data_IF_814473816309
#
_entry.id   IF_814473816309
#
_cell.length_a   1.000
_cell.length_b   1.000
_cell.length_c   1.000
_cell.angle_alpha   90.00
_cell.angle_beta   90.00
_cell.angle_gamma   90.00
#
_symmetry.space_group_name_H-M   'P 1'
#
loop_
_entity.id
_entity.type
_entity.pdbx_description
1 polymer ?
#
# COMPACT_ATOMS: atom_id res chain seq x y z
N UNK A 1 -6.04 24.41 15.75
CA UNK A 1 -5.89 25.39 14.53
C UNK A 1 -4.32 24.93 14.04
N UNK A 2 -4.05 24.09 13.24
CA UNK A 2 -2.83 24.04 12.33
C UNK A 2 -3.06 24.10 11.15
N UNK A 3 -2.20 24.60 9.87
CA UNK A 3 -2.59 24.83 8.92
C UNK A 3 -1.41 23.80 7.73
N UNK A 4 -2.17 23.27 6.98
CA UNK A 4 -1.70 23.35 5.12
C UNK A 4 -0.51 22.39 5.36
N UNK A 5 -0.96 21.11 4.80
CA UNK A 5 0.09 20.23 3.99
C UNK A 5 -1.01 19.85 2.37
N UNK A 6 -0.65 21.06 1.55
CA UNK A 6 -1.27 20.77 0.14
C UNK A 6 -0.22 20.48 -0.42
N UNK A 7 -0.50 19.26 -0.84
CA UNK A 7 0.84 19.34 -2.68
C UNK A 7 0.56 19.54 -3.54
N UNK A 8 0.27 20.18 -4.74
CA UNK A 8 0.04 20.34 -6.03
C UNK A 8 0.28 19.36 -6.76
N UNK A 9 -0.61 18.68 -7.43
CA UNK A 9 -0.07 17.83 -8.47
C UNK A 9 -0.26 18.40 -9.98
N UNK A 10 0.96 18.40 -10.75
CA UNK A 10 1.06 18.85 -12.08
C UNK A 10 0.75 18.11 -12.93
N UNK A 11 0.04 17.88 -13.85
CA UNK A 11 -0.14 17.23 -15.22
C UNK A 11 1.03 17.95 -16.44
N UNK A 12 2.14 16.70 -17.13
CA UNK A 12 2.87 17.31 -18.06
C UNK A 12 1.69 16.56 -19.21
N UNK A 13 1.34 17.94 -20.37
CA UNK A 13 0.48 17.01 -21.32
C UNK A 13 1.98 16.53 -22.63
N UNK A 14 0.82 16.16 -23.28
CA UNK A 14 1.53 15.11 -24.32
C UNK A 14 1.84 16.29 -25.78
N UNK A 15 2.94 15.71 -26.06
CA UNK A 15 3.37 16.35 -27.50
C UNK A 15 3.80 15.32 -28.41
N UNK A 16 2.69 15.60 -29.54
CA UNK A 16 3.11 14.34 -30.48
C UNK A 16 4.26 14.62 -30.97
N UNK A 17 4.93 13.89 -31.41
CA UNK A 17 5.99 14.24 -32.82
C UNK A 17 6.08 12.65 -33.83
N UNK A 18 6.16 13.17 -35.26
CA UNK A 18 5.94 12.48 -36.21
C UNK A 18 6.26 10.87 -36.77
N UNK A 19 5.94 10.08 -37.44
CA UNK A 19 6.64 8.66 -37.64
C UNK A 19 7.76 8.94 -38.94
N UNK A 20 8.63 8.49 -39.28
CA UNK A 20 9.40 7.67 -40.20
C UNK A 20 8.96 6.99 -40.42
N UNK A 21 9.11 6.59 -42.03
CA UNK A 21 8.90 5.18 -42.82
C UNK A 21 9.39 4.03 -42.25
N UNK A 22 8.64 2.80 -42.97
CA UNK A 22 9.14 1.63 -42.59
C UNK A 22 10.22 0.98 -43.79
N UNK A 23 11.26 0.72 -43.41
CA UNK A 23 12.45 -0.64 -43.78
C UNK A 23 11.74 -1.60 -43.68
N UNK A 24 11.42 -2.55 -45.05
CA UNK A 24 11.13 -3.71 -44.25
C UNK A 24 12.20 -4.77 -44.21
N UNK A 25 12.32 -5.63 -43.19
CA UNK A 25 13.73 -6.20 -42.90
C UNK A 25 12.66 -7.61 -42.49
N UNK A 26 13.21 -8.79 -43.32
CA UNK A 26 12.62 -10.01 -43.17
C UNK A 26 11.79 -10.50 -41.76
N UNK A 27 11.31 -11.27 -42.41
CA UNK A 27 9.80 -12.05 -41.29
C UNK A 27 10.26 -13.50 -40.84
N UNK A 28 11.33 -14.00 -41.41
CA UNK A 28 12.03 -15.29 -41.78
C UNK A 28 13.57 -15.54 -41.11
N UNK A 29 13.72 -16.68 -40.39
CA UNK A 29 14.89 -17.18 -39.69
C UNK A 29 15.17 -17.91 -40.90
N UNK A 30 17.12 -18.45 -40.65
CA UNK A 30 17.62 -18.90 -41.88
C UNK A 30 17.21 -20.75 -42.14
N UNK A 31 15.92 -21.27 -41.83
CA UNK A 31 15.26 -22.38 -41.71
C UNK A 31 13.91 -22.07 -42.40
N UNK A 32 13.75 -20.49 -42.35
CA UNK A 32 12.13 -20.36 -43.11
C UNK A 32 10.79 -20.51 -42.38
N UNK A 33 11.38 -20.42 -41.07
CA UNK A 33 10.70 -20.41 -40.02
C UNK A 33 10.34 -18.26 -39.66
N UNK A 34 8.77 -18.45 -39.44
CA UNK A 34 8.63 -17.11 -38.84
C UNK A 34 9.10 -16.79 -37.55
N UNK A 35 10.19 -15.97 -38.03
CA UNK A 35 10.65 -15.41 -36.06
C UNK A 35 9.60 -15.10 -35.01
N UNK A 36 9.39 -16.01 -33.95
CA UNK A 36 8.27 -15.77 -33.21
C UNK A 36 8.90 -14.64 -32.12
N UNK A 37 7.83 -13.64 -32.75
CA UNK A 37 8.98 -12.27 -31.98
C UNK A 37 8.21 -12.86 -30.11
N UNK A 38 9.36 -12.67 -29.22
CA UNK A 38 9.16 -12.71 -28.15
C UNK A 38 8.14 -12.23 -27.21
N UNK A 39 7.02 -13.07 -26.91
CA UNK A 39 5.64 -12.69 -26.07
C UNK A 39 6.54 -11.19 -24.73
N UNK A 40 6.14 -10.48 -25.30
CA UNK A 40 6.43 -9.04 -23.82
C UNK A 40 4.99 -10.15 -22.69
N UNK A 41 5.94 -10.78 -22.43
CA UNK A 41 4.80 -10.99 -20.80
C UNK A 41 5.16 -9.86 -19.76
N UNK A 42 3.76 -9.34 -20.11
CA UNK A 42 2.86 -7.91 -19.04
C UNK A 42 2.81 -8.94 -17.88
N UNK A 43 3.98 -8.37 -17.27
CA UNK A 43 3.87 -8.65 -15.77
C UNK A 43 2.79 -7.87 -15.08
N UNK A 44 1.70 -8.59 -14.74
CA UNK A 44 0.59 -7.92 -13.88
C UNK A 44 1.50 -7.06 -12.84
N UNK A 45 0.50 -5.81 -12.80
CA UNK A 45 0.97 -4.68 -11.93
C UNK A 45 1.05 -5.07 -10.24
N UNK A 46 2.00 -4.87 -9.74
CA UNK A 46 2.08 -5.72 -8.34
C UNK A 46 0.76 -5.58 -7.65
N UNK A 47 -0.01 -6.86 -7.01
CA UNK A 47 -0.97 -6.79 -6.20
C UNK A 47 -1.04 -5.51 -5.22
N UNK A 48 -2.16 -4.76 -4.60
CA UNK A 48 -2.05 -4.44 -3.42
C UNK A 48 -1.11 -4.99 -2.13
N UNK A 49 -1.20 -6.25 -1.87
CA UNK A 49 -1.06 -7.28 -1.53
C UNK A 49 0.68 -7.99 -1.71
N UNK A 50 1.52 -7.13 -3.18
CA UNK A 50 2.60 -7.50 -2.63
C UNK A 50 3.50 -5.86 -2.24
N UNK A 51 2.84 -4.82 -2.84
CA UNK A 51 3.15 -3.55 -1.79
C UNK A 51 3.40 -4.09 -0.64
N UNK A 52 1.84 -4.15 -0.20
CA UNK A 52 2.31 -4.58 1.57
C UNK A 52 3.40 -5.44 2.19
N UNK A 53 3.28 -6.24 1.40
CA UNK A 53 4.14 -7.51 1.87
C UNK A 53 5.59 -6.72 1.70
N UNK A 54 6.16 -6.52 1.02
CA UNK A 54 7.27 -5.52 0.67
C UNK A 54 7.45 -4.53 2.08
N UNK A 55 6.54 -3.76 2.33
CA UNK A 55 6.77 -2.58 2.60
C UNK A 55 6.82 -3.49 4.39
N UNK A 56 6.31 -4.47 5.17
CA UNK A 56 6.23 -5.27 6.14
C UNK A 56 7.62 -5.52 6.13
N UNK A 57 8.04 -6.62 4.59
CA UNK A 57 9.66 -7.27 4.88
C UNK A 57 10.29 -5.52 4.88
N UNK A 58 10.72 -4.56 4.63
CA UNK A 58 11.23 -3.49 4.67
C UNK A 58 11.71 -3.42 6.43
N UNK A 59 10.44 -2.75 6.67
CA UNK A 59 10.55 -2.87 8.03
C UNK A 59 11.09 -3.55 9.29
N UNK A 60 11.42 -5.14 9.05
CA UNK A 60 11.91 -5.88 9.73
C UNK A 60 13.09 -5.98 9.53
N UNK A 61 13.31 -5.77 7.83
CA UNK A 61 14.77 -5.59 7.56
C UNK A 61 15.47 -4.29 8.47
N UNK A 62 14.66 -3.09 8.38
CA UNK A 62 15.27 -1.61 9.09
C UNK A 62 14.65 -2.11 10.32
N UNK A 63 14.28 -2.60 11.21
CA UNK A 63 14.58 -2.99 12.79
C UNK A 63 15.87 -3.43 12.69
N UNK A 64 16.57 -4.43 12.41
CA UNK A 64 17.75 -5.23 12.53
C UNK A 64 18.95 -3.89 12.49
N UNK A 65 18.62 -2.57 12.11
CA UNK A 65 19.60 -1.71 12.09
C UNK A 65 19.54 -0.64 12.89
N UNK A 66 18.77 -0.88 13.82
CA UNK A 66 18.12 0.24 14.87
C UNK A 66 18.84 0.26 16.58
N UNK A 67 20.01 0.89 16.74
CA UNK A 67 20.48 0.93 17.54
C UNK A 67 19.77 1.23 18.99
N UNK A 68 18.08 2.19 18.53
CA UNK A 68 17.23 2.20 19.80
C UNK A 68 16.46 1.15 19.75
N UNK A 69 16.36 0.49 20.74
CA UNK A 69 15.30 -0.90 21.23
C UNK A 69 14.05 -0.44 21.24
N UNK A 70 13.35 0.58 21.49
CA UNK A 70 11.77 1.07 21.30
C UNK A 70 11.50 1.29 19.64
N UNK A 71 12.70 2.24 18.59
CA UNK A 71 12.20 1.75 17.62
C UNK A 71 12.53 0.60 16.67
N UNK A 72 13.70 -0.42 17.20
CA UNK A 72 13.85 -1.92 16.98
C UNK A 72 12.12 -2.49 17.04
N UNK A 73 11.43 -2.55 18.38
CA UNK A 73 10.50 -2.84 18.66
C UNK A 73 9.45 -2.27 18.02
N UNK A 74 9.04 -1.22 17.62
CA UNK A 74 8.11 -0.96 17.20
C UNK A 74 8.08 -0.96 15.14
N UNK A 75 9.34 -1.19 15.00
CA UNK A 75 9.19 -1.74 13.72
C UNK A 75 9.17 -2.90 13.23
N UNK A 76 9.75 -4.35 14.67
CA UNK A 76 9.43 -5.55 14.42
C UNK A 76 7.64 -5.55 14.98
N UNK A 77 6.91 -4.80 15.36
CA UNK A 77 5.29 -4.96 15.73
C UNK A 77 4.25 -4.06 15.04
N UNK A 78 4.93 -3.66 13.76
CA UNK A 78 4.39 -2.82 12.63
C UNK A 78 3.77 -4.21 11.84
N UNK A 79 2.00 -3.86 11.92
CA UNK A 79 1.11 -4.83 11.52
C UNK A 79 0.33 -4.64 10.63
N UNK A 80 0.24 -5.59 9.52
CA UNK A 80 -1.21 -5.28 9.28
C UNK A 80 -2.67 -5.78 10.09
N UNK A 81 -3.57 -4.66 9.92
CA UNK A 81 -5.03 -4.66 10.61
C UNK A 81 -5.80 -5.51 9.31
N UNK A 82 -6.26 -7.03 9.71
CA UNK A 82 -7.20 -7.92 8.71
C UNK A 82 -8.49 -6.09 8.42
N UNK A 83 -8.64 -5.97 7.37
CA UNK A 83 -9.60 -4.88 7.02
C UNK A 83 -10.58 -5.70 5.88
N UNK A 84 -11.65 -5.50 6.83
CA UNK A 84 -13.20 -6.58 6.16
C UNK A 84 -13.54 -5.97 4.95
N UNK A 85 -12.52 -5.06 4.30
CA UNK A 85 -13.26 -4.94 2.88
C UNK A 85 -12.87 -6.14 1.97
N UNK A 86 -12.01 -7.14 2.17
CA UNK A 86 -11.56 -8.04 1.10
C UNK A 86 -12.47 -9.16 1.56
N UNK A 87 -12.96 -9.48 2.59
CA UNK A 87 -13.60 -10.34 3.01
C UNK A 87 -15.34 -10.30 2.95
N UNK A 88 -15.78 -8.98 2.82
CA UNK A 88 -17.14 -8.93 2.32
C UNK A 88 -17.42 -8.92 0.85
N UNK A 89 -16.17 -8.93 0.00
CA UNK A 89 -16.52 -9.35 -1.28
C UNK A 89 -17.17 -10.50 -1.60
N UNK A 90 -16.55 -11.51 -0.81
CA UNK A 90 -16.36 -12.96 -0.80
C UNK A 90 -17.36 -13.68 0.18
N UNK A 91 -17.72 -12.82 1.10
CA UNK A 91 -18.77 -12.97 2.35
C UNK A 91 -20.05 -14.06 1.54
N UNK A 92 -20.79 -13.58 0.46
CA UNK A 92 -21.87 -14.11 -0.22
C UNK A 92 -21.12 -15.21 -1.19
N UNK A 93 -20.80 -16.06 -0.48
CA UNK A 93 -20.84 -17.42 -1.25
C UNK A 93 -22.53 -18.11 -2.10
N UNK A 94 -22.22 -18.88 -2.45
CA UNK A 94 -23.22 -19.33 -3.12
C UNK A 94 -23.62 -20.86 -3.12
N UNK A 95 -24.37 -21.23 -1.80
CA UNK A 95 -24.85 -22.55 -1.66
C UNK A 95 -24.75 -23.16 -2.57
N UNK A 96 -24.22 -24.24 -2.74
CA UNK A 96 -24.25 -25.54 -3.61
C UNK A 96 -25.40 -26.48 -3.40
N UNK A 97 -26.20 -26.15 -2.60
CA UNK A 97 -27.65 -27.24 -2.12
C UNK A 97 -29.05 -25.97 -2.74
N UNK A 98 -28.68 -24.85 -2.03
CA UNK A 98 -29.90 -23.70 -2.19
C UNK A 98 -29.70 -22.95 -3.22
N UNK A 99 -28.57 -22.64 -4.03
CA UNK A 99 -28.39 -21.83 -5.15
C UNK A 99 -28.14 -20.26 -4.19
N UNK A 100 -28.53 -20.12 -3.41
CA UNK A 100 -28.72 -19.18 -2.84
C UNK A 100 -27.16 -18.55 -2.18
N UNK A 101 -27.37 -17.06 -2.48
CA UNK A 101 -26.08 -16.04 -1.25
C UNK A 101 -26.12 -16.75 -0.14
N UNK A 102 -25.16 -16.82 0.90
CA UNK A 102 -25.12 -16.64 2.01
C UNK A 102 -23.91 -16.30 3.22
N UNK A 103 -23.87 -15.63 3.82
CA UNK A 103 -22.63 -15.54 4.95
C UNK A 103 -22.03 -16.05 5.86
N UNK A 104 -20.82 -16.47 5.35
CA UNK A 104 -20.21 -17.52 6.31
C UNK A 104 -19.89 -17.24 7.92
N UNK A 105 -20.21 -18.26 8.75
CA UNK A 105 -20.37 -18.32 10.04
C UNK A 105 -19.32 -17.31 10.42
N UNK A 106 -17.82 -17.50 10.04
CA UNK A 106 -16.41 -17.07 10.94
C UNK A 106 -16.76 -15.49 9.79
N UNK A 107 -17.36 -15.15 8.91
CA UNK A 107 -17.17 -13.94 8.87
C UNK A 107 -18.43 -13.38 10.14
N UNK A 108 -19.31 -13.20 10.28
CA UNK A 108 -20.32 -12.97 10.93
C UNK A 108 -19.26 -12.93 12.23
N UNK A 109 -19.14 -13.94 13.11
CA UNK A 109 -18.14 -13.85 13.93
C UNK A 109 -17.00 -12.85 14.13
N UNK A 110 -16.44 -12.59 12.95
CA UNK A 110 -15.25 -11.83 12.94
C UNK A 110 -15.78 -10.16 13.11
N UNK A 111 -16.93 -10.06 12.09
CA UNK A 111 -18.19 -9.00 12.70
C UNK A 111 -18.37 -8.51 13.92
N UNK A 112 -19.07 -9.87 14.99
CA UNK A 112 -19.40 -9.40 16.06
C UNK A 112 -17.88 -8.96 17.14
N UNK A 113 -16.76 -9.45 16.26
CA UNK A 113 -15.87 -9.24 17.11
C UNK A 113 -15.01 -8.01 17.08
N UNK A 114 -15.40 -7.23 16.15
CA UNK A 114 -15.35 -5.80 15.96
C UNK A 114 -14.48 -5.47 14.34
N UNK A 115 -14.61 -6.92 13.47
CA UNK A 115 -13.33 -6.18 12.27
C UNK A 115 -14.54 -5.04 11.32
N UNK A 116 -13.96 -3.90 11.23
CA UNK A 116 -14.87 -2.87 10.79
C UNK A 116 -14.35 -2.90 9.24
N UNK A 117 -15.17 -2.56 8.01
CA UNK A 117 -14.77 -1.97 6.88
C UNK A 117 -14.27 -0.44 7.25
N UNK A 118 -13.47 -0.07 5.99
CA UNK A 118 -12.72 0.65 6.02
C UNK A 118 -11.67 1.32 7.09
N UNK A 119 -10.76 0.59 7.65
CA UNK A 119 -9.90 0.70 8.49
C UNK A 119 -9.15 0.71 7.25
N UNK A 120 -7.65 1.08 7.85
CA UNK A 120 -6.47 1.15 7.20
C UNK A 120 -5.82 -0.10 7.40
N UNK A 121 -4.73 -0.43 6.04
CA UNK A 121 -4.16 -1.51 5.88
C UNK A 121 -3.33 -2.23 7.40
N UNK A 122 -2.45 -1.04 7.96
CA UNK A 122 -1.23 -1.23 8.38
C UNK A 122 -1.31 0.07 9.82
N UNK A 123 -0.71 -0.76 10.58
CA UNK A 123 -0.45 0.35 11.97
C UNK A 123 1.18 0.38 12.44
N UNK A 124 1.56 1.60 12.64
CA UNK A 124 2.68 1.84 13.26
C UNK A 124 2.37 2.26 14.74
N UNK A 125 2.68 1.54 15.88
CA UNK A 125 2.57 1.59 17.01
C UNK A 125 3.95 2.92 17.56
N UNK A 126 4.25 4.38 16.81
CA UNK A 126 5.66 4.90 17.06
C UNK A 126 4.70 6.34 17.68
N UNK A 127 4.81 6.74 18.83
CA UNK A 127 4.37 7.93 18.88
C UNK A 127 5.80 9.32 19.06
N UNK A 128 5.17 10.37 18.32
CA UNK A 128 5.97 11.06 18.13
C UNK A 128 5.95 12.24 20.00
N UNK A 129 7.46 12.80 20.13
CA UNK A 129 6.82 14.16 20.92
C UNK A 129 7.66 15.22 20.52
N UNK A 130 7.00 16.21 21.39
CA UNK A 130 7.99 17.46 21.35
C UNK A 130 9.21 17.66 21.93
N UNK A 131 10.23 18.81 21.82
CA UNK A 131 11.25 18.62 22.84
C UNK A 131 10.89 18.56 24.16
N UNK A 132 9.53 19.81 24.86
CA UNK A 132 9.34 19.40 26.19
C UNK A 132 8.46 17.75 26.49
N UNK A 133 9.07 17.17 25.71
CA UNK A 133 8.49 15.64 26.04
C UNK A 133 6.90 15.03 25.79
N UNK A 134 5.73 16.19 25.39
CA UNK A 134 4.85 15.98 25.52
C UNK A 134 4.29 15.34 23.62
N UNK A 135 3.44 14.19 24.05
CA UNK A 135 3.05 13.45 23.11
C UNK A 135 2.04 14.04 21.51
N UNK A 136 2.87 14.75 20.73
CA UNK A 136 2.14 15.31 19.46
C UNK A 136 2.13 14.25 18.40
N UNK A 137 1.97 13.35 18.22
CA UNK A 137 1.50 11.68 17.41
C UNK A 137 1.43 10.52 18.11
N UNK A 138 0.20 9.73 18.27
CA UNK A 138 -0.24 8.55 18.62
C UNK A 138 0.75 7.70 17.85
N UNK A 139 0.97 7.63 16.88
CA UNK A 139 1.09 6.33 15.69
C UNK A 139 0.59 7.02 14.50
N UNK A 140 1.10 5.94 13.82
CA UNK A 140 0.96 5.69 12.09
C UNK A 140 -0.64 5.04 11.53
N UNK A 141 -1.55 5.32 11.06
CA UNK A 141 -2.08 4.40 10.86
C UNK A 141 -1.86 4.41 8.68
N UNK A 142 -1.35 3.68 8.12
CA UNK A 142 -1.51 3.10 6.72
C UNK A 142 -2.12 2.72 5.96
N UNK A 143 -2.76 3.17 5.12
CA UNK A 143 -3.57 2.46 3.86
C UNK A 143 -2.77 2.20 2.36
N UNK A 144 -2.55 0.83 1.97
CA UNK A 144 -2.01 0.83 0.53
C UNK A 144 -3.24 0.65 -0.24
N UNK A 145 -2.74 1.22 -1.47
CA UNK A 145 -3.43 1.17 -2.55
C UNK A 145 -2.62 0.86 -3.85
N UNK A 146 -3.90 0.57 -4.99
CA UNK A 146 -2.47 0.00 -6.20
C UNK A 146 -2.32 1.34 -6.67
N UNK A 147 -1.34 1.61 -7.66
CA UNK A 147 -1.09 2.24 -8.54
C UNK A 147 -2.53 3.03 -9.45
N UNK A 148 -2.65 4.41 -9.13
CA UNK A 148 -3.98 5.61 -9.99
C UNK A 148 -5.24 4.66 -8.92
N UNK A 149 -5.65 4.15 -8.13
CA UNK A 149 -6.53 4.35 -7.24
C UNK A 149 -6.38 5.14 -5.62
N UNK A 150 -7.33 5.53 -5.16
CA UNK A 150 -7.82 6.39 -4.34
C UNK A 150 -7.94 5.70 -3.48
N UNK A 151 -8.30 6.09 -1.89
CA UNK A 151 -8.85 5.75 -1.24
C UNK A 151 -10.66 6.19 -1.75
N UNK A 152 -11.43 4.90 -0.74
CA UNK A 152 -12.78 5.33 -1.06
C UNK A 152 -13.76 6.08 0.25
N UNK A 153 -14.33 6.70 -0.29
CA UNK A 153 -15.44 7.74 1.16
C UNK A 153 -15.13 6.91 2.43
N UNK A 154 -15.37 6.16 2.92
CA UNK A 154 -15.69 5.46 4.20
C UNK A 154 -14.16 5.34 4.43
N UNK A 155 -13.03 4.83 4.15
CA UNK A 155 -11.43 5.21 4.48
C UNK A 155 -10.99 6.62 4.53
N UNK A 156 -11.69 7.31 3.92
CA UNK A 156 -11.51 8.72 4.08
C UNK A 156 -11.51 9.31 5.29
N UNK A 157 -13.37 9.16 5.53
CA UNK A 157 -13.86 9.36 6.80
C UNK A 157 -12.84 8.33 7.50
N UNK A 158 -12.40 7.52 7.97
CA UNK A 158 -11.52 6.93 9.34
C UNK A 158 -10.44 7.65 9.17
N UNK A 159 -9.67 7.75 8.34
CA UNK A 159 -8.30 8.73 8.19
C UNK A 159 -8.32 9.93 9.25
N UNK A 160 -9.43 10.27 8.63
CA UNK A 160 -9.88 12.29 9.19
C UNK A 160 -10.19 11.96 10.90
N UNK A 161 -11.00 10.57 10.76
CA UNK A 161 -11.34 10.57 12.19
C UNK A 161 -9.84 10.11 13.30
N UNK A 162 -8.87 9.47 12.52
CA UNK A 162 -7.54 9.52 12.96
C UNK A 162 -6.63 10.52 13.52
N UNK A 163 -6.75 11.37 12.38
CA UNK A 163 -5.95 12.37 12.31
C UNK A 163 -6.40 13.38 13.51
N UNK A 164 -8.09 13.94 13.61
CA UNK A 164 -8.43 14.02 14.74
C UNK A 164 -8.41 13.52 15.98
N UNK A 165 -8.25 12.12 16.13
CA UNK A 165 -7.37 11.68 17.75
C UNK A 165 -6.02 11.38 17.80
N UNK A 166 -5.46 12.46 17.16
CA UNK A 166 -3.93 12.75 17.44
C UNK A 166 -2.68 11.59 16.83
N UNK A 167 -3.23 11.01 15.52
CA UNK A 167 -2.75 9.90 14.87
C UNK A 167 -2.03 10.26 13.57
N UNK A 168 -0.94 9.97 12.92
CA UNK A 168 -0.89 10.39 11.65
C UNK A 168 -1.87 9.61 10.64
N UNK A 169 -2.36 9.30 10.07
CA UNK A 169 -3.07 8.94 8.86
C UNK A 169 -3.07 9.40 7.29
N UNK A 170 -2.98 8.23 6.57
CA UNK A 170 -2.27 8.62 5.11
C UNK A 170 -2.51 7.54 3.73
N UNK A 171 -2.21 7.69 3.17
CA UNK A 171 -2.57 6.37 2.21
C UNK A 171 -1.26 6.30 0.89
N UNK A 172 -0.53 4.78 0.43
CA UNK A 172 0.34 5.15 -0.33
C UNK A 172 0.00 4.04 -1.26
N UNK A 173 0.56 4.59 -2.81
CA UNK A 173 0.73 3.51 -4.00
C UNK A 173 1.63 2.84 -3.88
N UNK A 174 2.97 2.82 -3.25
CA UNK A 174 3.94 1.75 -2.84
C UNK A 174 4.31 1.92 -1.93
N UNK A 175 5.31 0.30 -1.85
CA UNK A 175 5.99 0.08 -0.39
C UNK A 175 7.15 1.26 -0.65
N UNK A 176 7.42 1.73 -1.17
CA UNK A 176 8.48 3.23 -1.44
C UNK A 176 7.91 4.02 -0.70
N UNK A 177 6.70 4.31 -1.27
CA UNK A 177 6.03 5.83 -0.61
C UNK A 177 5.89 5.57 1.01
N UNK A 178 5.70 4.35 1.01
CA UNK A 178 5.04 4.23 2.45
C UNK A 178 6.54 3.92 3.27
N UNK A 179 7.26 3.76 3.11
CA UNK A 179 8.73 3.28 3.73
C UNK A 179 9.38 4.76 4.00
N UNK A 180 9.75 5.58 3.14
CA UNK A 180 9.92 6.79 3.20
C UNK A 180 9.01 7.92 4.29
N UNK A 181 7.81 7.43 4.28
CA UNK A 181 6.65 8.38 5.07
C UNK A 181 6.79 8.01 6.70
N UNK A 182 7.38 6.66 6.58
CA UNK A 182 7.87 6.04 8.04
C UNK A 182 8.81 6.51 8.19
N UNK A 183 9.88 6.78 7.64
CA UNK A 183 11.32 7.02 7.75
C UNK A 183 11.12 8.51 8.27
N UNK A 184 10.48 9.14 7.84
CA UNK A 184 10.76 10.85 8.18
C UNK A 184 9.69 10.32 9.36
N UNK A 185 8.47 9.71 9.77
CA UNK A 185 7.60 9.99 10.69
C UNK A 185 8.49 9.43 11.88
N UNK A 186 8.72 8.14 12.19
CA UNK A 186 10.04 7.84 13.36
C UNK A 186 11.39 8.76 13.15
N UNK A 187 11.83 9.66 12.41
CA UNK A 187 12.98 9.93 12.20
C UNK A 187 14.23 8.66 12.17
N UNK A 188 14.42 8.04 11.50
CA UNK A 188 15.08 6.96 10.87
C UNK A 188 16.43 7.54 10.31
N UNK A 189 17.30 7.31 10.83
CA UNK A 189 19.09 7.83 10.55
C UNK A 189 19.55 6.76 9.57
N UNK A 190 19.12 5.58 9.85
CA UNK A 190 19.44 4.15 9.73
C UNK A 190 18.51 3.34 9.01
N UNK A 191 18.17 2.64 7.72
CA UNK A 191 17.35 1.69 7.32
C UNK A 191 17.49 1.00 6.06
N UNK A 192 17.04 0.19 6.06
CA UNK A 192 17.61 -0.48 4.79
C UNK A 192 17.16 -0.07 3.28
N UNK A 193 17.64 -0.14 2.12
CA UNK A 193 17.49 0.22 0.96
C UNK A 193 16.06 0.05 0.65
N UNK A 194 15.00 1.44 0.13
CA UNK A 194 13.73 1.56 0.18
C UNK A 194 13.47 0.57 -0.82
N UNK A 195 12.24 -0.06 -0.50
CA UNK A 195 11.86 -1.29 -1.89
C UNK A 195 11.90 -0.42 -3.21
N UNK A 196 12.50 -1.09 -4.46
CA UNK A 196 12.55 -0.61 -5.34
C UNK A 196 11.42 -0.40 -5.86
N UNK A 197 10.70 0.34 -6.86
CA UNK A 197 9.89 0.82 -7.61
C UNK A 197 8.96 -0.23 -8.75
N UNK A 198 8.48 -0.80 -7.93
CA UNK A 198 7.59 -2.12 -8.83
C UNK A 198 6.92 -1.31 -10.22
N UNK A 199 7.20 -1.46 -11.44
CA UNK A 199 6.50 -0.70 -12.63
C UNK A 199 5.40 -1.00 -13.04
#
# INVERSE_FOLDING_TARGET
MCAQCAILGERMATTRTSKPSALQGGLFDRNGQARRRPLKVKIPPPLEHDEQAALVTWARATARLQDDPDKREALELFHAIPNGAKLTRNYQKVSRKTGKPYTPPEALRLIAEGLTKGIEDLCLNWPLRNAEGFMTCAGFYIEMKRRGEKPREEQERVMSFHRRMGYRAGWFQSARAAAAAIVEHMKLERYAPLPAERG
#
